data_IF_988553365575
#
_entry.id   IF_988553365575
#
_cell.length_a   1.000
_cell.length_b   1.000
_cell.length_c   1.000
_cell.angle_alpha   90.00
_cell.angle_beta   90.00
_cell.angle_gamma   90.00
#
_symmetry.space_group_name_H-M   'P 1'
#
loop_
_entity.id
_entity.type
_entity.pdbx_description
1 polymer ?
#
# COMPACT_ATOMS: atom_id res chain seq x y z
N UNK A 1 17.65 9.24 0.18
CA UNK A 1 16.73 8.59 1.41
C UNK A 1 15.63 8.21 0.18
N UNK A 2 15.18 8.66 -0.43
CA UNK A 2 14.23 8.68 -1.73
C UNK A 2 14.76 7.78 -2.83
N UNK A 3 15.45 7.80 -3.17
CA UNK A 3 16.25 6.57 -4.12
C UNK A 3 16.41 5.70 -3.83
N UNK A 4 16.83 5.34 -2.37
CA UNK A 4 17.32 3.85 -2.09
C UNK A 4 15.76 3.14 -1.12
N UNK A 5 14.42 4.32 -0.91
CA UNK A 5 13.36 3.36 -1.29
C UNK A 5 12.90 3.12 -2.42
N UNK A 6 12.87 3.85 -3.31
CA UNK A 6 12.58 3.87 -4.74
C UNK A 6 13.16 2.39 -5.38
N UNK A 7 14.19 2.09 -4.91
CA UNK A 7 15.02 0.93 -5.44
C UNK A 7 14.40 -0.51 -4.40
N UNK A 8 14.08 -0.33 -3.18
CA UNK A 8 13.90 -1.20 -2.59
C UNK A 8 12.30 -2.06 -2.98
N UNK A 9 11.69 -0.58 -2.96
CA UNK A 9 10.05 -1.15 -3.71
C UNK A 9 9.81 -1.60 -5.07
N UNK A 10 10.84 -1.46 -5.99
CA UNK A 10 11.24 -1.66 -7.10
C UNK A 10 11.50 -3.40 -6.88
N UNK A 11 12.59 -3.66 -6.12
CA UNK A 11 13.04 -5.15 -5.62
C UNK A 11 11.70 -5.86 -5.10
N UNK A 12 11.19 -5.31 -4.26
CA UNK A 12 9.88 -5.95 -3.84
C UNK A 12 8.81 -6.34 -4.75
N UNK A 13 8.80 -5.23 -5.96
CA UNK A 13 7.58 -5.51 -6.73
C UNK A 13 7.97 -6.62 -7.98
N UNK A 14 9.52 -6.91 -8.16
CA UNK A 14 9.90 -8.39 -8.65
C UNK A 14 9.66 -9.51 -7.72
N UNK A 15 10.35 -9.18 -6.35
CA UNK A 15 9.76 -10.39 -5.75
C UNK A 15 8.90 -10.67 -5.94
N UNK A 16 7.84 -9.85 -5.75
CA UNK A 16 6.25 -10.13 -5.76
C UNK A 16 5.78 -11.09 -6.82
N UNK A 17 6.21 -10.94 -8.20
CA UNK A 17 5.98 -11.94 -9.33
C UNK A 17 6.76 -13.22 -9.36
N UNK A 18 7.53 -13.50 -8.66
CA UNK A 18 8.39 -14.54 -8.36
C UNK A 18 7.71 -16.06 -6.85
N UNK A 19 6.96 -15.16 -6.50
CA UNK A 19 6.18 -15.73 -5.46
C UNK A 19 5.26 -16.68 -5.77
N UNK A 20 5.05 -18.23 -5.29
CA UNK A 20 3.98 -18.93 -5.82
C UNK A 20 2.89 -19.17 -4.61
N UNK A 21 3.59 -18.91 -3.24
CA UNK A 21 3.03 -19.01 -1.72
C UNK A 21 2.13 -18.10 -2.00
N UNK A 22 0.57 -18.04 -1.48
CA UNK A 22 -0.15 -16.53 -1.39
C UNK A 22 0.05 -15.83 -0.25
N UNK A 23 -0.08 -16.89 1.08
CA UNK A 23 0.64 -16.10 1.92
C UNK A 23 2.24 -15.34 1.96
N UNK A 24 3.08 -15.34 1.65
CA UNK A 24 4.31 -15.19 1.33
C UNK A 24 4.22 -13.76 0.07
N UNK A 25 3.28 -14.17 -0.75
CA UNK A 25 2.98 -12.67 -1.67
C UNK A 25 2.54 -11.72 -0.86
N UNK A 26 1.24 -11.76 0.31
CA UNK A 26 0.85 -11.19 0.91
C UNK A 26 1.37 -10.14 2.18
N UNK A 27 2.41 -11.06 2.78
CA UNK A 27 3.33 -10.22 3.71
C UNK A 27 4.14 -9.23 2.60
N UNK A 28 5.17 -9.74 1.41
CA UNK A 28 5.56 -8.81 0.70
C UNK A 28 4.93 -7.54 0.40
N UNK A 29 3.45 -7.47 0.13
CA UNK A 29 2.94 -6.62 -0.50
C UNK A 29 2.64 -5.85 0.80
N UNK A 30 2.55 -6.16 1.60
CA UNK A 30 2.29 -5.36 3.23
C UNK A 30 3.25 -4.75 3.44
N UNK A 31 4.46 -5.14 3.38
CA UNK A 31 5.90 -4.35 3.21
C UNK A 31 6.05 -3.30 2.43
N UNK A 32 5.86 -3.88 1.12
CA UNK A 32 5.80 -3.07 0.03
C UNK A 32 5.17 -1.40 0.10
N UNK A 33 4.05 -1.74 0.73
CA UNK A 33 2.87 -0.64 1.53
C UNK A 33 3.49 0.15 2.35
N UNK A 34 3.88 -0.26 3.41
CA UNK A 34 4.86 0.64 4.52
C UNK A 34 5.52 1.56 3.98
N UNK A 35 7.08 0.73 2.99
CA UNK A 35 7.82 1.71 2.15
C UNK A 35 7.38 2.67 1.45
N UNK A 36 6.23 2.06 0.44
CA UNK A 36 5.44 3.36 0.03
C UNK A 36 4.77 4.43 0.12
N UNK A 37 4.20 4.43 1.10
CA UNK A 37 3.54 5.39 2.34
C UNK A 37 4.68 6.38 2.61
N UNK A 38 5.72 5.70 3.13
CA UNK A 38 7.03 6.44 3.84
C UNK A 38 7.14 6.98 2.56
N UNK A 39 7.40 7.06 1.30
CA UNK A 39 8.25 7.65 -0.33
C UNK A 39 6.67 9.30 -0.21
N UNK A 40 5.83 8.60 0.21
CA UNK A 40 4.61 9.85 -0.48
C UNK A 40 5.18 10.69 0.44
N UNK A 41 5.19 10.08 2.10
CA UNK A 41 4.95 11.52 2.86
C UNK A 41 6.50 12.45 2.77
N UNK A 42 7.83 11.40 1.93
CA UNK A 42 8.47 12.13 1.66
C UNK A 42 8.61 12.92 0.73
N UNK A 43 7.83 12.97 -0.36
CA UNK A 43 7.71 13.76 -1.57
C UNK A 43 6.35 15.01 -1.28
N UNK A 44 5.61 14.28 -0.67
CA UNK A 44 4.24 15.30 -0.12
C UNK A 44 4.77 16.02 1.01
N UNK A 45 4.40 17.55 1.28
CA UNK A 45 4.55 18.43 2.38
C UNK A 45 3.62 17.96 3.15
N UNK A 46 2.56 17.19 3.11
CA UNK A 46 1.19 17.00 4.20
C UNK A 46 1.14 15.24 4.36
N UNK A 47 1.35 15.11 5.00
CA UNK A 47 1.14 13.46 5.31
C UNK A 47 0.13 13.20 5.25
N UNK A 48 -1.43 13.75 5.23
CA UNK A 48 -2.54 13.43 5.19
C UNK A 48 -2.75 12.31 4.28
N UNK A 49 -2.31 12.43 2.47
CA UNK A 49 -1.96 11.29 1.43
C UNK A 49 -1.74 10.35 1.86
N UNK A 50 -0.12 10.20 2.32
CA UNK A 50 0.03 9.04 2.85
C UNK A 50 -0.60 8.27 4.11
N UNK A 51 -0.96 8.98 4.15
CA UNK A 51 -2.02 8.26 5.79
C UNK A 51 -3.50 7.75 5.63
N UNK A 52 -3.95 8.36 4.37
CA UNK A 52 -5.54 7.66 3.70
C UNK A 52 -4.78 6.46 2.81
N UNK A 53 -3.63 6.64 2.33
CA UNK A 53 -3.17 5.63 1.27
C UNK A 53 -2.84 4.10 2.44
N UNK A 54 -2.35 4.53 3.33
CA UNK A 54 -1.80 3.42 4.49
C UNK A 54 -3.21 2.74 4.56
N UNK A 55 -4.13 3.30 5.16
CA UNK A 55 -5.73 3.11 5.64
C UNK A 55 -6.26 1.92 4.92
N UNK A 56 -6.47 2.81 3.53
CA UNK A 56 -6.64 1.94 2.67
C UNK A 56 -6.41 0.52 2.27
N UNK A 57 -5.41 0.41 1.82
CA UNK A 57 -4.46 -0.42 1.72
C UNK A 57 -4.09 -1.72 3.19
N UNK A 58 -3.94 -1.28 3.79
CA UNK A 58 -3.61 -2.26 5.39
C UNK A 58 -5.22 -2.91 5.63
N UNK A 59 -6.37 -1.93 5.54
CA UNK A 59 -7.91 -2.57 5.88
C UNK A 59 -7.79 -3.55 4.63
N UNK A 60 -7.71 -3.60 3.54
CA UNK A 60 -8.06 -4.20 2.60
C UNK A 60 -7.14 -5.47 2.38
N UNK A 61 -5.61 -5.40 2.94
CA UNK A 61 -5.25 -6.38 2.93
C UNK A 61 -5.59 -7.62 3.88
N UNK A 62 -5.56 -6.87 4.96
CA UNK A 62 -6.18 -7.77 6.48
C UNK A 62 -6.90 -8.78 5.98
N UNK A 63 -8.25 -8.43 5.39
CA UNK A 63 -9.33 -9.01 4.88
C UNK A 63 -9.17 -10.28 4.25
N UNK A 64 -8.22 -9.87 3.34
CA UNK A 64 -7.65 -11.30 1.98
C UNK A 64 -6.49 -12.21 3.06
N UNK A 65 -5.74 -11.23 3.43
CA UNK A 65 -4.69 -12.14 4.42
C UNK A 65 -6.04 -13.14 5.73
N UNK A 66 -6.85 -12.96 6.19
CA UNK A 66 -7.33 -13.83 6.65
C UNK A 66 -8.35 -14.75 6.04
N UNK A 67 -8.82 -14.28 4.65
CA UNK A 67 -9.11 -15.39 4.14
C UNK A 67 -8.44 -16.63 3.61
N UNK A 68 -7.45 -15.77 3.45
CA UNK A 68 -6.38 -16.60 2.09
C UNK A 68 -5.81 -17.65 3.59
N UNK A 69 -5.19 -17.32 4.40
CA UNK A 69 -4.57 -18.11 5.76
C UNK A 69 -5.68 -18.96 6.08
N UNK A 70 -7.25 -19.01 6.58
CA UNK A 70 -8.11 -19.45 6.72
C UNK A 70 -8.63 -20.73 5.37
N UNK A 71 -7.79 -20.76 4.59
CA UNK A 71 -7.98 -21.52 3.23
C UNK A 71 -7.02 -22.71 3.16
N UNK A 72 -5.69 -22.28 2.83
CA UNK A 72 -4.34 -23.08 2.66
C UNK A 72 -3.31 -22.60 4.19
N UNK A 73 -3.80 -23.17 5.31
CA UNK A 73 -2.33 -22.95 6.59
C UNK A 73 -1.47 -23.88 6.02
N UNK A 74 -1.49 -24.55 4.86
CA UNK A 74 -0.35 -25.64 5.17
C UNK A 74 -0.19 -26.09 3.58
N UNK A 75 0.38 -25.57 2.40
CA UNK A 75 1.34 -25.97 1.23
C UNK A 75 2.40 -25.17 2.06
N UNK A 76 3.41 -25.05 2.54
CA UNK A 76 4.80 -24.79 3.17
C UNK A 76 5.80 -25.41 1.67
N UNK A 77 5.29 -25.20 0.72
CA UNK A 77 5.79 -25.42 -0.74
C UNK A 77 7.35 -25.66 -1.00
N UNK A 78 8.07 -26.05 0.10
CA UNK A 78 9.68 -25.85 0.56
C UNK A 78 10.40 -26.75 -0.53
N UNK A 79 9.96 -26.77 -1.54
CA UNK A 79 10.58 -27.01 -2.69
C UNK A 79 11.81 -26.29 -3.25
N UNK A 80 12.98 -26.57 -2.11
CA UNK A 80 14.28 -25.54 -2.32
C UNK A 80 15.06 -25.84 -2.98
N UNK A 81 14.77 -25.41 -4.36
CA UNK A 81 14.94 -24.98 -5.43
C UNK A 81 16.40 -23.62 -5.37
N UNK A 82 17.52 -24.27 -4.46
CA UNK A 82 18.71 -23.17 -4.29
C UNK A 82 19.11 -22.92 -5.50
N UNK A 83 18.76 -23.26 -7.08
CA UNK A 83 19.67 -23.11 -8.10
C UNK A 83 19.24 -21.44 -8.58
N UNK A 84 17.35 -21.96 -8.13
CA UNK A 84 16.53 -21.03 -8.52
C UNK A 84 16.45 -19.96 -7.77
N UNK A 85 17.07 -19.60 -6.37
CA UNK A 85 16.86 -18.51 -5.56
C UNK A 85 18.52 -17.70 -5.63
N UNK A 86 19.34 -18.66 -6.12
CA UNK A 86 20.56 -17.61 -7.18
C UNK A 86 20.56 -16.85 -7.80
N UNK A 87 20.07 -17.26 -9.26
CA UNK A 87 19.75 -17.13 -10.27
C UNK A 87 18.72 -15.68 -9.93
N UNK A 88 17.56 -15.74 -9.35
CA UNK A 88 16.93 -14.60 -8.96
C UNK A 88 17.72 -13.29 -8.25
N UNK A 89 18.45 -14.20 -7.17
CA UNK A 89 19.64 -12.93 -6.52
C UNK A 89 20.68 -12.29 -7.04
N UNK A 90 21.45 -13.18 -8.01
CA UNK A 90 21.83 -12.10 -9.03
C UNK A 90 20.93 -11.70 -9.95
N UNK A 91 19.93 -11.90 -10.48
CA UNK A 91 19.02 -10.79 -10.96
C UNK A 91 19.10 -9.37 -10.65
N UNK A 92 18.81 -9.24 -9.43
CA UNK A 92 18.36 -8.31 -8.36
C UNK A 92 19.77 -7.57 -8.13
N UNK A 93 20.89 -8.16 -7.72
CA UNK A 93 22.23 -7.64 -8.08
C UNK A 93 22.62 -6.53 -9.14
N UNK A 94 22.17 -7.10 -10.17
CA UNK A 94 22.50 -6.74 -11.99
C UNK A 94 22.11 -5.35 -11.82
N UNK A 95 20.13 -5.77 -11.20
CA UNK A 95 19.45 -4.57 -11.38
C UNK A 95 20.02 -3.07 -10.61
N UNK A 96 20.41 -3.66 -9.17
CA UNK A 96 20.88 -2.72 -8.20
C UNK A 96 22.11 -2.06 -8.91
N UNK A 97 22.83 -2.54 -9.39
CA UNK A 97 24.32 -2.77 -10.31
C UNK A 97 23.89 -1.07 -11.42
N UNK A 98 22.84 -1.93 -12.24
CA UNK A 98 22.26 -0.73 -13.53
C UNK A 98 22.03 0.56 -12.96
N UNK A 99 20.88 0.61 -11.63
CA UNK A 99 20.45 1.41 -11.22
C UNK A 99 21.53 2.89 -10.63
N UNK A 100 22.96 2.29 -10.07
CA UNK A 100 23.17 2.96 -9.02
C UNK A 100 24.44 3.59 -10.27
N UNK A 101 24.69 2.85 -11.32
CA UNK A 101 25.12 3.70 -12.84
C UNK A 101 24.42 5.03 -13.59
N UNK A 102 23.55 4.39 -13.42
CA UNK A 102 22.34 5.51 -14.47
C UNK A 102 21.69 6.58 -13.67
N UNK A 103 21.56 6.77 -12.35
CA UNK A 103 20.80 7.74 -11.74
C UNK A 103 21.68 8.64 -11.32
N UNK A 104 22.71 9.13 -12.03
CA UNK A 104 23.30 10.86 -12.46
C UNK A 104 21.71 12.08 -11.63
N UNK A 105 20.71 11.68 -11.17
CA UNK A 105 19.98 12.39 -10.92
C UNK A 105 20.30 13.38 -9.37
N UNK A 106 21.62 14.26 -9.54
CA UNK A 106 21.96 15.05 -8.60
C UNK A 106 21.00 16.77 -7.95
N UNK A 107 20.16 16.46 -8.84
CA UNK A 107 19.41 17.98 -8.63
C UNK A 107 17.93 17.31 -8.16
N UNK A 108 17.52 16.40 -7.42
CA UNK A 108 16.07 16.44 -7.09
C UNK A 108 16.34 17.32 -5.44
N UNK A 109 16.87 18.37 -5.56
CA UNK A 109 16.63 19.43 -4.60
C UNK A 109 15.41 19.45 -4.75
N UNK A 110 14.59 19.30 -4.12
CA UNK A 110 13.29 19.45 -3.96
C UNK A 110 13.41 20.61 -2.23
N UNK A 111 14.02 21.48 -2.50
CA UNK A 111 14.27 22.48 -1.73
C UNK A 111 12.57 23.10 -1.37
N UNK A 112 11.77 22.86 0.29
CA UNK A 112 11.00 23.04 0.57
C UNK A 112 11.01 24.45 0.51
N UNK A 113 10.76 25.52 -0.75
CA UNK A 113 10.43 26.69 -0.88
C UNK A 113 9.30 27.53 -0.38
N UNK A 114 8.14 25.80 0.16
CA UNK A 114 6.72 26.62 0.18
C UNK A 114 6.46 25.82 1.82
N UNK A 115 7.11 25.79 2.70
CA UNK A 115 6.70 25.48 3.83
C UNK A 115 5.27 25.94 5.10
N UNK A 116 4.87 26.97 4.03
CA UNK A 116 4.37 27.95 5.08
C UNK A 116 2.71 27.84 3.69
N UNK A 117 2.66 27.38 2.70
CA UNK A 117 1.48 27.36 1.79
C UNK A 117 0.61 26.79 1.96
N UNK A 118 0.36 25.17 2.48
CA UNK A 118 -0.11 24.16 2.58
C UNK A 118 -0.95 23.82 3.50
N UNK A 119 -0.68 24.33 5.11
CA UNK A 119 -1.96 24.55 5.96
C UNK A 119 -3.05 25.00 5.28
N UNK A 120 -2.51 26.95 4.60
CA UNK A 120 -3.90 27.04 4.20
C UNK A 120 -5.04 26.55 3.21
N UNK A 121 -3.94 25.61 1.88
CA UNK A 121 -5.40 24.64 1.44
C UNK A 121 -5.83 23.80 2.23
N UNK A 122 -5.74 23.58 3.06
CA UNK A 122 -6.66 22.56 4.15
C UNK A 122 -7.78 23.50 4.90
N UNK A 123 -6.98 24.55 5.42
CA UNK A 123 -7.65 26.00 6.12
C UNK A 123 -8.77 26.47 5.20
N UNK A 124 -8.58 26.73 4.42
CA UNK A 124 -8.96 26.99 2.76
C UNK A 124 -10.30 26.28 2.55
N UNK A 125 -10.82 24.65 2.79
CA UNK A 125 -11.44 24.00 2.50
C UNK A 125 -12.58 23.98 3.63
N UNK A 126 -12.47 24.31 4.60
CA UNK A 126 -13.46 24.38 6.23
C UNK A 126 -13.56 26.24 6.27
N UNK A 127 -13.43 27.02 5.33
CA UNK A 127 -13.83 28.00 5.40
C UNK A 127 -14.74 28.63 4.43
N UNK A 128 -15.40 29.62 4.43
CA UNK A 128 -16.79 30.20 3.66
C UNK A 128 -15.86 30.37 2.48
N UNK A 129 -16.79 29.88 0.91
CA UNK A 129 -17.72 29.51 0.67
C UNK A 129 -17.66 27.87 0.50
N UNK A 130 -16.94 27.14 0.77
CA UNK A 130 -16.13 25.93 0.24
C UNK A 130 -16.76 25.05 1.73
N UNK A 131 -17.14 25.38 3.01
CA UNK A 131 -17.66 24.71 4.15
C UNK A 131 -19.24 23.85 3.28
N UNK A 132 -19.36 24.86 3.19
CA UNK A 132 -21.07 24.00 2.75
C UNK A 132 -20.81 22.56 1.84
N UNK A 133 -19.85 22.92 1.16
CA UNK A 133 -19.95 21.78 0.31
C UNK A 133 -18.96 20.39 0.90
N UNK A 134 -18.28 20.68 1.79
CA UNK A 134 -17.61 20.02 2.97
C UNK A 134 -18.58 19.39 3.43
N UNK A 135 -19.94 20.35 4.47
CA UNK A 135 -20.54 19.34 4.90
C UNK A 135 -21.20 18.67 4.29
N UNK A 136 -21.60 18.89 3.22
CA UNK A 136 -22.56 18.32 2.13
C UNK A 136 -22.27 16.82 2.06
N UNK A 137 -20.49 17.05 1.20
CA UNK A 137 -19.57 15.63 1.34
C UNK A 137 -19.98 15.04 2.28
N UNK A 138 -19.76 15.48 3.82
CA UNK A 138 -19.05 14.29 5.01
C UNK A 138 -21.08 13.74 5.09
N UNK A 139 -22.14 14.76 4.91
CA UNK A 139 -23.55 13.48 4.91
C UNK A 139 -23.64 12.83 4.15
N UNK A 140 -23.67 13.18 2.94
CA UNK A 140 -23.23 11.82 1.48
C UNK A 140 -22.72 11.07 1.98
N UNK A 141 -21.30 10.70 2.57
CA UNK A 141 -20.16 10.09 3.04
C UNK A 141 -20.72 9.04 4.19
N UNK A 142 -21.71 9.86 4.97
CA UNK A 142 -22.37 9.17 6.53
C UNK A 142 -23.80 8.27 5.91
N UNK A 143 -24.27 8.79 5.29
CA UNK A 143 -25.47 8.15 4.73
C UNK A 143 -25.12 6.62 4.27
N UNK A 144 -24.30 7.02 3.25
CA UNK A 144 -23.02 5.79 2.28
C UNK A 144 -22.84 4.83 3.54
N UNK A 145 -22.18 5.08 4.43
CA UNK A 145 -21.98 3.86 5.97
C UNK A 145 -23.33 3.29 6.01
N UNK A 146 -24.38 3.99 6.49
CA UNK A 146 -25.16 3.63 7.08
C UNK A 146 -26.05 2.85 6.00
N UNK A 147 -26.06 2.84 4.67
CA UNK A 147 -26.30 1.65 3.46
C UNK A 147 -25.29 0.88 3.15
N UNK A 148 -24.03 0.92 3.37
CA UNK A 148 -23.29 -0.15 3.18
C UNK A 148 -23.55 -1.41 4.65
N UNK A 149 -23.83 -0.84 6.07
CA UNK A 149 -24.00 -1.16 7.11
C UNK A 149 -25.46 -2.04 6.74
N UNK A 150 -26.50 -1.41 6.80
CA UNK A 150 -28.00 -2.18 5.80
C UNK A 150 -28.26 -2.84 5.18
N UNK A 151 -27.07 -3.12 4.13
CA UNK A 151 -26.89 -4.16 3.41
C UNK A 151 -25.86 -5.07 3.47
N UNK A 152 -24.91 -4.59 4.32
CA UNK A 152 -24.41 -6.07 5.21
C UNK A 152 -25.15 -6.99 6.35
N UNK A 153 -26.75 -6.37 6.82
CA UNK A 153 -26.93 -7.36 7.61
C UNK A 153 -27.81 -8.36 6.93
N UNK A 154 -27.65 -8.62 5.40
CA UNK A 154 -28.31 -9.67 4.75
C UNK A 154 -27.24 -10.60 5.61
N UNK A 155 -27.50 -11.30 6.63
CA UNK A 155 -26.95 -12.64 6.93
C UNK A 155 -27.13 -14.45 6.17
N UNK A 156 -26.61 -14.05 5.11
CA UNK A 156 -26.43 -15.24 4.41
C UNK A 156 -24.90 -15.80 5.76
N UNK A 157 -25.28 -17.17 5.91
CA UNK A 157 -25.16 -18.01 6.59
C UNK A 157 -23.10 -18.21 6.62
N UNK A 158 -22.57 -18.76 7.28
CA UNK A 158 -20.91 -18.30 7.05
C UNK A 158 -21.07 -19.68 5.66
N UNK A 159 -20.12 -18.38 4.89
CA UNK A 159 -19.26 -19.12 3.83
C UNK A 159 -18.43 -20.71 3.76
N UNK A 160 -18.75 -21.28 5.01
CA UNK A 160 -18.10 -22.77 5.08
C UNK A 160 -19.62 -23.28 5.50
N UNK A 161 -19.97 -23.95 4.55
CA UNK A 161 -20.96 -25.09 5.19
C UNK A 161 -20.55 -26.43 6.10
N UNK A 162 -21.14 -26.22 7.42
CA UNK A 162 -20.55 -27.35 8.21
C UNK A 162 -21.16 -28.59 7.17
N UNK A 163 -20.19 -29.61 7.20
CA UNK A 163 -19.99 -30.69 6.67
C UNK A 163 -20.60 -31.77 7.33
N UNK A 164 -21.29 -32.14 7.53
CA UNK A 164 -22.17 -33.29 8.04
C UNK A 164 -21.74 -34.52 7.37
#
# INVERSE_FOLDING_TARGET
MLKFIMLTNLIMAITLTMMKSPLSSNLIILIQTLSLTLMINLINKTSWISFMIFILYIGGLMIIFLYISSIAFNELNINKNFKNLIYKLIFIILVLMYFKMSLNLNNMNYENKFMFEDNFYMLNMFILPNNLMMYMIMFILFFMLILIIWMLKINKGPIRQKNN
#
